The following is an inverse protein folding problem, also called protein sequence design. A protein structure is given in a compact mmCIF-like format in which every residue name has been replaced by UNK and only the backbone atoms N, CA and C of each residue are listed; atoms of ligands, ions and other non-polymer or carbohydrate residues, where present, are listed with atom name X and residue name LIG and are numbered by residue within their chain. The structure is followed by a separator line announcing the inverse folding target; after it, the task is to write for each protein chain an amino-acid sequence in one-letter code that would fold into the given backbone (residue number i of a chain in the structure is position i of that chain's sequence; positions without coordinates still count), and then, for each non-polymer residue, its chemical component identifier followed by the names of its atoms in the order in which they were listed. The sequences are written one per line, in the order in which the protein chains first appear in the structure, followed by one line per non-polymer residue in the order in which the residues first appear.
data_IF_918061344748
#
_entry.id   IF_918061344748
#
_cell.length_a   1.000
_cell.length_b   1.000
_cell.length_c   1.000
_cell.angle_alpha   90.00
_cell.angle_beta   90.00
_cell.angle_gamma   90.00
#
_symmetry.space_group_name_H-M   'P 1'
#
loop_
_entity.id
_entity.type
_entity.pdbx_description
1 polymer ?
#
# COMPACT_ATOMS: atom_id res chain seq x y z
N UNK A 1 -46.72 -41.87 -10.76
CA UNK A 1 -47.31 -40.96 -10.30
C UNK A 1 -47.97 -41.09 -9.18
N UNK A 2 -47.79 -39.82 -8.69
CA UNK A 2 -48.40 -38.48 -8.90
C UNK A 2 -48.33 -38.08 -7.75
N UNK A 3 -48.36 -37.20 -7.03
CA UNK A 3 -48.50 -35.74 -7.09
C UNK A 3 -48.85 -35.50 -5.25
N UNK A 4 -48.18 -34.42 -4.82
CA UNK A 4 -48.63 -34.01 -3.44
C UNK A 4 -47.75 -32.98 -2.79
N UNK A 5 -48.70 -31.69 -3.63
CA UNK A 5 -48.02 -30.83 -3.53
C UNK A 5 -48.47 -29.81 -2.22
N UNK A 6 -47.35 -29.55 -1.36
CA UNK A 6 -47.45 -28.38 -0.03
C UNK A 6 -47.00 -26.99 -0.58
N UNK A 7 -47.81 -26.31 -1.02
CA UNK A 7 -47.44 -24.82 -1.07
C UNK A 7 -47.81 -24.19 -0.21
N UNK A 8 -46.13 -23.35 -0.04
CA UNK A 8 -46.44 -21.99 1.24
C UNK A 8 -47.18 -21.04 0.86
N UNK A 9 -47.30 -20.72 2.35
CA UNK A 9 -47.73 -19.30 2.52
C UNK A 9 -47.06 -19.05 3.86
N UNK A 10 -46.14 -18.44 4.56
CA UNK A 10 -45.96 -17.54 5.99
C UNK A 10 -45.03 -16.44 5.33
N UNK A 11 -45.66 -15.38 4.85
CA UNK A 11 -45.06 -13.68 4.68
C UNK A 11 -44.04 -13.44 5.86
N UNK A 12 -42.76 -13.05 5.56
CA UNK A 12 -41.77 -12.65 6.73
C UNK A 12 -42.54 -10.99 6.54
N UNK A 13 -43.16 -11.10 7.80
CA UNK A 13 -43.50 -9.76 8.34
C UNK A 13 -42.51 -8.60 8.12
N UNK A 14 -42.94 -7.69 7.25
CA UNK A 14 -42.34 -6.52 6.72
C UNK A 14 -41.96 -5.43 7.57
N UNK A 15 -40.46 -5.64 8.20
CA UNK A 15 -39.94 -4.58 9.52
C UNK A 15 -40.35 -3.84 8.45
N UNK A 16 -41.74 -2.91 9.47
CA UNK A 16 -41.76 -1.42 9.03
C UNK A 16 -40.46 -0.41 9.50
N UNK A 17 -40.34 0.23 8.14
CA UNK A 17 -39.03 1.14 8.49
C UNK A 17 -39.57 2.52 8.91
N UNK A 18 -38.93 2.43 10.16
CA UNK A 18 -39.44 3.78 10.56
C UNK A 18 -38.71 4.92 10.39
N UNK A 19 -39.03 5.71 9.51
CA UNK A 19 -38.91 6.83 8.85
C UNK A 19 -37.90 8.05 10.20
N UNK A 20 -36.75 8.12 9.70
CA UNK A 20 -35.77 8.11 9.74
C UNK A 20 -36.25 9.59 10.05
N UNK A 21 -36.24 10.72 11.65
CA UNK A 21 -36.85 12.33 11.14
C UNK A 21 -35.32 12.91 10.42
N UNK A 22 -36.21 13.90 9.74
CA UNK A 22 -35.18 14.46 8.44
C UNK A 22 -34.13 15.44 9.08
N UNK A 23 -34.29 15.93 10.59
CA UNK A 23 -32.74 15.82 11.46
C UNK A 23 -31.78 15.07 12.17
N UNK A 24 -31.74 13.75 11.40
CA UNK A 24 -31.55 12.50 12.10
C UNK A 24 -30.02 11.91 11.30
N UNK A 25 -30.05 12.42 9.97
CA UNK A 25 -29.03 12.49 8.77
C UNK A 25 -28.24 13.27 9.04
N UNK A 26 -27.21 13.84 10.18
CA UNK A 26 -26.11 14.28 9.90
C UNK A 26 -24.70 13.76 9.93
N UNK A 27 -24.74 13.05 8.73
CA UNK A 27 -23.64 11.95 8.66
C UNK A 27 -22.11 12.73 8.22
N UNK A 28 -20.85 12.17 9.06
CA UNK A 28 -19.45 12.99 8.68
C UNK A 28 -19.57 13.45 7.41
N UNK A 29 -19.91 12.26 6.27
CA UNK A 29 -19.94 12.45 5.00
C UNK A 29 -20.99 13.72 4.36
N UNK A 30 -21.50 13.71 4.81
CA UNK A 30 -22.36 15.34 4.45
C UNK A 30 -21.78 16.56 5.10
N UNK A 31 -20.81 16.76 6.06
CA UNK A 31 -20.23 17.73 6.61
C UNK A 31 -19.20 18.25 5.74
N UNK A 32 -18.57 19.57 5.59
CA UNK A 32 -16.94 20.07 5.40
C UNK A 32 -17.15 20.34 3.54
N UNK A 33 -18.72 20.71 3.54
CA UNK A 33 -18.30 21.75 1.83
C UNK A 33 -17.40 20.55 0.46
N UNK A 34 -16.74 21.11 -0.11
CA UNK A 34 -16.12 20.43 -1.05
C UNK A 34 -14.97 19.63 -0.97
N UNK A 35 -14.20 19.84 0.24
CA UNK A 35 -13.42 18.55 0.42
C UNK A 35 -13.86 17.38 0.94
N UNK A 36 -15.09 17.67 1.67
CA UNK A 36 -15.37 16.12 2.15
C UNK A 36 -16.30 15.41 0.84
N UNK A 37 -17.21 16.52 0.05
CA UNK A 37 -17.66 15.95 -0.92
C UNK A 37 -16.85 15.32 -1.94
N UNK A 38 -15.14 15.98 -1.98
CA UNK A 38 -14.70 15.00 -3.25
C UNK A 38 -14.28 13.93 -2.52
N UNK A 39 -14.03 13.78 -1.55
CA UNK A 39 -13.35 12.90 -0.51
C UNK A 39 -14.81 11.62 -0.35
N UNK A 40 -15.86 11.68 -0.74
CA UNK A 40 -17.00 10.67 -0.43
C UNK A 40 -16.83 10.43 -2.15
N UNK A 41 -16.85 11.18 -3.32
CA UNK A 41 -17.20 11.20 -4.49
C UNK A 41 -16.36 9.81 -4.56
N UNK A 42 -17.12 8.87 -5.59
CA UNK A 42 -17.27 7.59 -6.21
C UNK A 42 -16.24 8.21 -7.57
N UNK A 43 -14.89 7.69 -7.27
CA UNK A 43 -13.52 8.14 -8.58
C UNK A 43 -13.92 6.35 -9.38
N UNK A 44 -13.84 6.72 -10.80
CA UNK A 44 -13.87 5.93 -11.98
C UNK A 44 -12.53 5.28 -11.67
N UNK A 45 -12.30 3.85 -12.07
CA UNK A 45 -10.63 3.42 -12.25
C UNK A 45 -10.13 4.10 -13.24
N UNK A 46 -10.89 4.46 -14.51
CA UNK A 46 -10.15 5.26 -15.49
C UNK A 46 -9.55 6.34 -14.95
N UNK A 47 -10.26 7.67 -13.90
CA UNK A 47 -9.77 9.14 -13.18
C UNK A 47 -8.76 8.47 -11.97
N UNK A 48 -8.55 7.53 -11.54
CA UNK A 48 -7.58 6.76 -10.82
C UNK A 48 -6.73 6.30 -11.17
N UNK A 49 -7.12 5.37 -12.26
CA UNK A 49 -5.05 5.00 -13.11
C UNK A 49 -4.81 6.78 -13.77
N UNK A 50 -5.86 7.76 -13.86
CA UNK A 50 -4.93 9.05 -14.70
C UNK A 50 -4.06 9.87 -13.57
N UNK A 51 -4.82 9.63 -12.18
CA UNK A 51 -4.00 10.26 -11.03
C UNK A 51 -2.65 9.39 -11.01
N UNK A 52 -2.71 8.44 -10.90
CA UNK A 52 -1.68 7.67 -10.23
C UNK A 52 -0.90 7.27 -11.71
N UNK A 53 -0.40 7.33 -12.61
CA UNK A 53 -0.01 7.78 -14.07
C UNK A 53 0.97 9.24 -13.78
N UNK A 54 1.89 8.72 -13.75
CA UNK A 54 3.17 9.74 -13.72
C UNK A 54 4.21 9.57 -14.33
N UNK A 55 4.67 10.89 -15.24
CA UNK A 55 5.57 10.42 -15.89
C UNK A 55 7.18 10.10 -15.08
N UNK A 56 7.98 9.42 -15.73
CA UNK A 56 9.71 9.46 -14.63
C UNK A 56 9.92 11.13 -15.19
N UNK A 57 9.94 11.16 -16.23
CA UNK A 57 10.93 12.58 -16.46
C UNK A 57 9.72 13.82 -17.45
N UNK A 58 9.77 14.98 -17.32
CA UNK A 58 8.93 15.00 -18.19
C UNK A 58 9.11 15.55 -19.14
N UNK A 59 8.17 15.28 -20.57
CA UNK A 59 8.23 15.28 -21.48
C UNK A 59 8.58 16.84 -22.00
N UNK A 60 9.58 18.00 -21.97
CA UNK A 60 10.07 19.16 -22.00
C UNK A 60 10.81 18.57 -23.79
N UNK A 61 10.21 19.21 -24.49
CA UNK A 61 11.66 19.33 -25.45
C UNK A 61 13.04 19.89 -25.36
N UNK A 62 12.62 20.97 -24.92
CA UNK A 62 14.06 21.71 -24.21
C UNK A 62 15.09 20.65 -23.32
N UNK A 63 14.31 19.68 -22.16
CA UNK A 63 15.09 19.18 -21.81
C UNK A 63 15.85 17.92 -22.72
N UNK A 64 15.13 17.25 -23.56
CA UNK A 64 16.01 16.68 -25.04
C UNK A 64 17.00 17.59 -25.63
N UNK A 65 17.27 18.38 -25.51
CA UNK A 65 17.53 19.09 -26.22
C UNK A 65 19.05 19.83 -25.23
N UNK A 66 19.04 19.97 -24.19
CA UNK A 66 19.94 20.35 -23.11
C UNK A 66 21.20 19.58 -23.35
N UNK A 67 21.90 20.30 -22.57
CA UNK A 67 23.29 19.52 -22.54
C UNK A 67 23.09 18.32 -21.47
N UNK A 68 24.32 17.78 -21.57
CA UNK A 68 24.86 16.23 -20.84
C UNK A 68 23.99 16.38 -19.46
N UNK A 69 24.63 16.80 -18.65
CA UNK A 69 24.72 18.22 -17.40
C UNK A 69 23.48 17.91 -16.95
N UNK A 70 22.44 18.78 -17.77
CA UNK A 70 21.32 19.05 -16.95
C UNK A 70 20.39 18.00 -17.18
N UNK A 71 20.49 17.29 -18.10
CA UNK A 71 19.66 15.91 -19.10
C UNK A 71 20.54 14.57 -17.84
N UNK A 72 21.44 14.46 -17.08
CA UNK A 72 21.48 13.43 -15.93
C UNK A 72 20.91 14.13 -14.78
N UNK A 73 21.52 15.26 -14.86
CA UNK A 73 20.19 15.80 -13.73
C UNK A 73 18.88 15.75 -13.59
N UNK A 74 18.05 15.69 -14.55
CA UNK A 74 16.93 15.15 -14.30
C UNK A 74 16.54 13.87 -14.68
N UNK A 75 17.56 13.18 -14.92
CA UNK A 75 17.13 11.67 -15.01
C UNK A 75 17.42 11.42 -13.41
N UNK A 76 17.75 12.14 -12.70
CA UNK A 76 17.59 11.57 -10.67
C UNK A 76 16.01 11.41 -10.68
N UNK A 77 14.89 12.06 -11.43
CA UNK A 77 13.41 12.18 -10.78
C UNK A 77 13.34 10.28 -11.29
N UNK A 78 13.84 9.71 -12.38
CA UNK A 78 13.26 8.88 -12.73
C UNK A 78 12.71 7.31 -12.02
N UNK A 79 13.25 7.45 -10.60
CA UNK A 79 12.87 6.32 -10.13
C UNK A 79 11.07 6.84 -9.42
N UNK A 80 10.57 8.08 -9.76
CA UNK A 80 9.72 8.86 -9.47
C UNK A 80 8.02 8.30 -10.20
N UNK A 81 8.62 7.69 -11.73
CA UNK A 81 7.50 7.60 -12.74
C UNK A 81 6.82 6.16 -12.61
N UNK A 82 5.60 6.36 -12.49
CA UNK A 82 4.45 5.28 -11.94
C UNK A 82 3.79 5.23 -13.52
N UNK A 83 3.68 4.13 -13.62
CA UNK A 83 2.67 3.16 -14.75
C UNK A 83 1.90 2.27 -13.79
N UNK A 84 0.54 2.78 -13.81
CA UNK A 84 -0.31 2.01 -13.00
C UNK A 84 -1.13 0.39 -13.74
N UNK A 85 -0.49 -0.33 -12.44
CA UNK A 85 -1.16 -1.64 -13.09
C UNK A 85 -2.80 -1.49 -12.59
N UNK A 86 -3.81 -2.47 -13.54
CA UNK A 86 -5.22 -2.85 -13.36
C UNK A 86 -5.79 -3.24 -11.76
N UNK A 87 -4.46 -4.11 -11.10
CA UNK A 87 -4.53 -4.68 -9.56
C UNK A 87 -4.52 -3.96 -8.73
N UNK A 88 -3.82 -3.10 -8.55
CA UNK A 88 -3.60 -1.89 -8.14
C UNK A 88 -4.61 -0.79 -7.66
N UNK A 89 -5.06 -0.50 -9.11
CA UNK A 89 -6.39 0.33 -9.25
C UNK A 89 -7.25 -0.13 -8.53
N UNK A 90 -7.57 -1.51 -8.95
CA UNK A 90 -8.92 -2.41 -8.13
C UNK A 90 -9.01 -2.53 -6.54
N UNK A 91 -7.81 -2.46 -6.14
CA UNK A 91 -6.95 -2.69 -4.63
C UNK A 91 -7.60 -1.56 -4.12
N UNK A 92 -6.97 -0.28 -4.25
CA UNK A 92 -6.98 1.16 -4.38
C UNK A 92 -8.45 1.89 -3.98
N UNK A 93 -9.70 0.61 -5.18
CA UNK A 93 -10.83 1.60 -5.09
C UNK A 93 -11.47 0.98 -4.32
N UNK A 94 -11.11 -0.34 -3.72
CA UNK A 94 -11.86 -1.25 -2.72
C UNK A 94 -11.36 -0.81 -0.99
N UNK A 95 -10.05 -0.10 -1.51
CA UNK A 95 -9.94 0.64 0.27
C UNK A 95 -10.58 2.15 0.21
N UNK A 96 -10.82 2.43 -1.11
CA UNK A 96 -11.69 4.15 -0.99
C UNK A 96 -12.94 3.49 -1.04
N UNK A 97 -13.40 2.56 -1.16
CA UNK A 97 -15.27 2.12 -0.81
C UNK A 97 -15.90 2.04 0.43
N UNK A 98 -14.50 1.22 0.99
CA UNK A 98 -14.34 1.00 2.51
C UNK A 98 -14.47 2.39 2.99
N UNK A 99 -13.58 3.18 2.74
CA UNK A 99 -13.43 4.38 3.57
C UNK A 99 -14.48 4.76 3.42
N UNK A 100 -15.52 5.23 2.33
CA UNK A 100 -16.61 5.68 2.04
C UNK A 100 -17.64 5.50 2.80
N UNK A 101 -17.61 3.84 3.01
CA UNK A 101 -18.75 3.24 3.74
C UNK A 101 -18.60 3.50 5.41
N UNK A 102 -17.24 3.77 5.78
CA UNK A 102 -16.99 3.73 7.41
C UNK A 102 -17.62 5.49 7.08
N UNK A 103 -17.33 6.22 6.65
CA UNK A 103 -17.53 8.14 6.94
C UNK A 103 -18.88 8.23 6.99
N UNK A 104 -19.80 7.45 5.75
CA UNK A 104 -21.05 7.31 5.72
C UNK A 104 -22.09 6.82 7.14
N UNK A 105 -21.35 5.61 7.46
CA UNK A 105 -21.90 5.17 9.08
C UNK A 105 -21.53 6.12 10.60
N UNK A 106 -20.95 6.97 10.05
CA UNK A 106 -20.76 8.08 11.08
C UNK A 106 -21.68 8.90 11.14
N UNK A 107 -22.97 8.79 11.69
CA UNK A 107 -23.85 9.45 12.15
C UNK A 107 -24.24 10.33 13.57
N UNK A 108 -23.72 11.32 13.23
CA UNK A 108 -24.19 12.58 14.58
C UNK A 108 -25.30 12.66 14.97
N UNK A 109 -26.43 12.80 14.00
CA UNK A 109 -27.78 12.19 14.36
C UNK A 109 -28.39 11.10 15.37
N UNK A 110 -27.56 10.66 15.53
CA UNK A 110 -27.38 9.27 16.21
C UNK A 110 -26.64 9.31 17.88
N UNK A 111 -27.63 9.01 18.91
CA UNK A 111 -27.09 9.43 20.19
C UNK A 111 -26.05 8.38 20.57
N UNK A 112 -25.98 7.39 20.18
CA UNK A 112 -24.88 6.07 20.24
C UNK A 112 -23.58 7.00 19.84
N UNK A 113 -24.04 7.14 18.60
CA UNK A 113 -22.70 7.35 18.16
C UNK A 113 -21.73 9.04 18.54
N UNK A 114 -22.65 10.32 18.83
CA UNK A 114 -22.68 11.10 19.58
C UNK A 114 -21.37 10.98 20.85
N UNK A 115 -22.52 9.69 22.00
CA UNK A 115 -21.38 9.76 23.41
C UNK A 115 -20.31 9.15 22.78
N UNK A 116 -20.44 8.01 22.14
CA UNK A 116 -19.26 7.42 21.75
C UNK A 116 -18.37 8.59 21.56
N UNK A 117 -18.37 9.41 20.23
CA UNK A 117 -17.18 10.33 19.87
C UNK A 117 -16.65 11.35 20.79
N UNK A 118 -17.56 11.78 21.86
CA UNK A 118 -17.48 12.70 22.94
C UNK A 118 -16.59 11.85 24.20
N UNK A 119 -16.79 10.61 24.71
CA UNK A 119 -15.81 9.58 25.47
C UNK A 119 -15.05 9.48 24.72
N UNK A 120 -14.58 9.52 23.67
CA UNK A 120 -13.01 9.24 23.14
C UNK A 120 -12.16 10.65 23.80
N UNK A 121 -12.86 11.84 24.14
CA UNK A 121 -12.31 13.06 24.61
C UNK A 121 -11.95 12.74 26.44
N UNK A 122 -12.64 11.99 26.55
CA UNK A 122 -12.78 11.66 28.15
C UNK A 122 -11.55 10.67 28.19
N UNK A 123 -11.61 9.74 27.54
CA UNK A 123 -10.18 8.74 27.52
C UNK A 123 -9.11 9.39 27.47
N UNK A 124 -8.44 10.50 26.84
CA UNK A 124 -7.42 11.49 26.93
C UNK A 124 -7.35 11.80 28.19
N UNK A 125 -7.79 11.52 29.19
CA UNK A 125 -8.40 12.03 30.76
C UNK A 125 -7.99 10.10 31.73
N UNK A 126 -7.83 9.41 30.97
CA UNK A 126 -7.64 8.17 31.54
C UNK A 126 -9.19 7.22 31.87
N UNK A 127 -10.11 7.84 31.60
CA UNK A 127 -11.27 6.75 31.47
C UNK A 127 -11.16 6.12 30.22
N UNK A 128 -12.28 4.60 30.67
CA UNK A 128 -11.97 3.41 29.64
C UNK A 128 -12.34 4.10 28.04
N UNK A 129 -12.12 3.30 27.50
CA UNK A 129 -13.39 3.08 26.19
C UNK A 129 -14.52 2.48 25.96
N UNK A 130 -15.22 3.51 25.14
CA UNK A 130 -16.89 2.85 25.08
C UNK A 130 -16.34 1.59 23.62
N UNK A 131 -17.79 1.05 23.97
CA UNK A 131 -17.39 -0.42 22.93
C UNK A 131 -18.06 0.48 21.73
N UNK A 132 -17.64 0.48 20.43
CA UNK A 132 -17.97 0.20 18.85
C UNK A 132 -19.70 0.68 18.93
N UNK A 133 -20.26 1.35 18.24
CA UNK A 133 -21.65 2.13 18.34
C UNK A 133 -22.23 0.75 17.07
N UNK A 134 -23.43 -0.16 17.34
CA UNK A 134 -23.81 -0.32 16.38
C UNK A 134 -23.94 -0.35 14.90
N UNK A 135 -23.90 1.28 14.70
CA UNK A 135 -23.75 1.74 13.09
C UNK A 135 -22.46 1.52 12.59
N UNK A 136 -21.29 1.47 13.18
CA UNK A 136 -19.94 1.37 12.78
C UNK A 136 -20.06 -0.21 13.19
N UNK A 137 -20.32 -1.11 13.70
CA UNK A 137 -20.26 -2.34 14.17
C UNK A 137 -21.13 -3.49 12.96
N UNK A 138 -21.75 -2.76 12.44
CA UNK A 138 -22.36 -3.33 11.63
C UNK A 138 -21.41 -3.19 9.96
N UNK A 139 -20.74 -2.22 9.74
CA UNK A 139 -20.22 -2.27 8.90
C UNK A 139 -19.25 -4.05 8.92
N UNK A 140 -18.88 -4.32 7.80
CA UNK A 140 -17.90 -5.45 7.88
C UNK A 140 -16.03 -4.66 8.17
N UNK A 141 -15.85 -5.15 9.13
CA UNK A 141 -14.80 -4.31 9.38
C UNK A 141 -13.34 -5.38 8.21
N UNK A 142 -13.45 -4.19 7.22
CA UNK A 142 -12.13 -4.75 6.64
C UNK A 142 -10.72 -4.67 6.73
N UNK A 143 -9.70 -5.57 6.89
CA UNK A 143 -8.71 -5.13 6.99
C UNK A 143 -8.05 -5.54 5.42
N UNK A 144 -7.06 -4.94 4.86
CA UNK A 144 -6.35 -5.01 3.48
C UNK A 144 -4.89 -5.66 3.43
N UNK A 145 -4.34 -6.76 2.96
CA UNK A 145 -3.13 -7.05 2.87
C UNK A 145 -2.23 -6.21 1.41
N UNK A 146 -1.37 -5.58 1.23
CA UNK A 146 -0.58 -5.35 0.27
C UNK A 146 0.73 -6.36 0.78
N UNK A 147 0.98 -7.19 -0.36
CA UNK A 147 2.27 -7.89 -0.01
C UNK A 147 3.10 -7.90 -1.62
N UNK A 148 4.10 -9.01 -1.50
CA UNK A 148 5.35 -9.00 -2.45
C UNK A 148 6.16 -8.62 -2.06
N UNK A 149 7.24 -9.13 -2.79
CA UNK A 149 8.85 -8.87 -2.78
C UNK A 149 8.72 -7.82 -2.53
N UNK A 150 10.18 -7.19 -1.52
CA UNK A 150 10.87 -6.23 -1.62
C UNK A 150 11.35 -5.28 -3.22
N UNK A 151 11.29 -3.95 -3.43
CA UNK A 151 11.39 -3.55 -4.83
C UNK A 151 9.67 -3.48 -5.63
N UNK A 152 8.79 -4.26 -5.49
CA UNK A 152 7.79 -4.31 -5.82
C UNK A 152 6.91 -2.98 -6.44
N UNK A 153 6.82 -2.00 -5.88
CA UNK A 153 6.23 -0.69 -5.44
C UNK A 153 4.88 -1.00 -4.42
N UNK A 154 5.12 -1.37 -3.85
CA UNK A 154 3.95 -1.40 -2.20
C UNK A 154 3.94 -0.15 -1.63
N UNK A 155 5.26 0.34 -1.13
CA UNK A 155 5.28 1.77 -0.72
C UNK A 155 4.70 2.84 -1.41
N UNK A 156 5.32 2.75 -2.45
CA UNK A 156 4.84 3.74 -4.26
C UNK A 156 3.11 3.81 -3.85
N UNK A 157 2.76 2.37 -4.18
CA UNK A 157 1.53 2.31 -4.13
C UNK A 157 0.38 3.14 -2.87
N UNK A 158 1.02 2.81 -2.12
CA UNK A 158 0.38 3.37 -0.27
C UNK A 158 1.03 4.97 -0.34
N UNK A 159 2.00 5.25 -1.07
CA UNK A 159 2.21 6.82 -1.40
C UNK A 159 1.27 7.42 -2.29
N UNK A 160 0.83 6.61 -3.28
CA UNK A 160 0.27 7.47 -4.14
C UNK A 160 -1.43 7.50 -3.78
N UNK A 161 -1.96 6.29 -3.04
CA UNK A 161 -3.24 6.84 -1.98
C UNK A 161 -3.81 7.89 -1.20
N UNK A 162 -2.25 7.56 -0.18
CA UNK A 162 -2.37 9.23 0.37
C UNK A 162 -2.26 10.36 -0.14
N UNK A 163 -1.71 10.44 -1.11
CA UNK A 163 -1.88 11.57 -1.98
C UNK A 163 -3.32 12.41 -2.63
N UNK A 164 -3.65 10.39 -3.45
CA UNK A 164 -5.23 10.69 -3.33
C UNK A 164 -6.19 11.10 -2.72
N UNK A 165 -6.18 10.77 -1.37
CA UNK A 165 -6.78 11.14 -0.46
C UNK A 165 -6.47 12.85 0.44
N UNK A 166 -5.90 13.05 0.04
CA UNK A 166 -5.51 14.50 0.45
C UNK A 166 -4.69 14.46 1.63
N UNK A 167 -4.62 15.74 2.16
CA UNK A 167 -3.97 16.68 3.47
C UNK A 167 -5.19 16.17 4.59
N UNK A 168 -4.78 16.38 5.75
CA UNK A 168 -5.95 16.40 6.94
C UNK A 168 -6.50 17.95 6.75
N UNK A 169 -8.10 18.08 6.77
CA UNK A 169 -8.81 19.30 6.92
C UNK A 169 -9.91 19.22 7.32
N UNK A 170 -10.38 20.60 7.87
CA UNK A 170 -11.40 20.82 8.72
C UNK A 170 -12.81 20.96 8.44
N UNK A 171 -14.12 20.09 9.40
CA UNK A 171 -15.04 20.60 8.74
C UNK A 171 -15.85 20.64 9.66
N UNK A 172 -16.97 21.47 9.76
CA UNK A 172 -17.74 22.99 10.54
C UNK A 172 -19.33 21.94 10.75
N UNK A 173 -19.68 21.58 11.95
CA UNK A 173 -20.66 20.86 12.40
C UNK A 173 -21.65 21.58 12.70
N UNK A 174 -22.82 21.24 13.18
CA UNK A 174 -23.67 22.40 13.62
C UNK A 174 -24.20 21.41 14.73
N UNK A 175 -25.27 21.36 16.17
CA UNK A 175 -25.60 20.48 17.04
C UNK A 175 -26.40 19.67 16.31
N UNK A 176 -26.78 18.53 16.15
CA UNK A 176 -25.84 18.06 17.69
C UNK A 176 -24.57 17.41 17.18
N UNK A 177 -24.01 17.86 16.08
CA UNK A 177 -22.57 17.72 16.31
C UNK A 177 -21.60 18.40 16.40
N UNK A 178 -19.87 18.32 16.80
CA UNK A 178 -19.30 19.55 17.08
C UNK A 178 -18.97 20.73 15.98
N UNK A 179 -18.67 21.62 16.18
CA UNK A 179 -18.86 22.58 15.76
C UNK A 179 -17.72 22.64 14.67
N UNK A 180 -16.65 21.93 15.13
CA UNK A 180 -15.31 22.02 14.42
C UNK A 180 -14.91 20.70 14.78
N UNK A 181 -14.36 19.59 13.64
CA UNK A 181 -13.95 18.31 13.85
C UNK A 181 -12.13 18.55 12.79
N UNK A 182 -11.59 17.57 13.01
CA UNK A 182 -10.44 17.10 12.26
C UNK A 182 -11.18 15.99 11.32
N UNK A 183 -10.44 15.76 10.14
CA UNK A 183 -10.70 14.81 9.04
C UNK A 183 -9.16 14.25 8.71
N UNK A 184 -8.66 13.42 8.84
CA UNK A 184 -7.43 12.69 8.48
C UNK A 184 -7.54 11.44 7.41
N UNK A 185 -7.65 11.64 6.11
CA UNK A 185 -8.17 10.62 5.35
C UNK A 185 -7.38 9.51 5.29
N UNK A 186 -6.16 9.50 5.21
CA UNK A 186 -5.05 8.00 5.44
C UNK A 186 -3.95 8.86 6.59
N UNK A 187 -3.95 7.57 7.82
CA UNK A 187 -2.92 7.69 8.67
C UNK A 187 -2.38 6.63 8.81
N UNK A 188 -0.79 6.89 8.23
CA UNK A 188 0.27 5.97 7.02
C UNK A 188 1.59 6.48 8.20
N UNK A 189 1.84 4.69 8.96
CA UNK A 189 3.08 4.20 10.03
C UNK A 189 3.99 3.73 8.97
N UNK A 190 5.42 4.04 8.98
CA UNK A 190 6.03 2.82 8.88
C UNK A 190 5.75 1.96 10.06
N UNK A 191 5.81 0.31 9.75
CA UNK A 191 6.69 -0.45 10.95
C UNK A 191 7.57 -0.21 11.59
N UNK A 192 7.09 -0.24 13.37
CA UNK A 192 8.66 0.49 13.72
C UNK A 192 9.37 -0.45 14.07
N UNK A 193 10.32 -0.63 13.90
CA UNK A 193 12.38 -0.79 13.74
C UNK A 193 12.16 -1.65 15.07
N UNK A 194 11.49 -1.30 15.87
CA UNK A 194 11.74 -1.98 17.49
C UNK A 194 10.52 -3.10 17.54
N UNK A 195 9.86 -3.45 16.51
CA UNK A 195 8.47 -4.10 16.35
C UNK A 195 7.73 -4.00 17.56
N UNK A 196 7.58 -2.74 18.38
CA UNK A 196 6.77 -2.81 19.48
C UNK A 196 5.30 -1.88 19.46
N UNK A 197 4.30 -2.66 20.25
CA UNK A 197 2.91 -0.75 19.91
C UNK A 197 3.47 0.49 20.65
N UNK A 198 4.41 0.50 21.42
CA UNK A 198 5.62 1.60 22.06
C UNK A 198 5.94 2.64 20.86
N UNK A 199 6.62 1.73 19.80
CA UNK A 199 7.84 2.88 18.80
C UNK A 199 6.24 3.00 18.00
N UNK A 200 5.24 2.28 17.96
CA UNK A 200 4.44 2.53 16.88
C UNK A 200 3.90 4.18 17.69
N UNK A 201 3.27 4.00 18.66
CA UNK A 201 2.63 5.36 19.42
C UNK A 201 3.62 6.49 19.37
N UNK A 202 4.87 6.17 19.43
CA UNK A 202 5.61 7.44 19.86
C UNK A 202 5.98 7.87 17.90
N UNK A 203 5.55 6.81 16.71
CA UNK A 203 5.96 7.48 15.61
C UNK A 203 4.23 8.36 15.15
N UNK A 204 3.47 7.83 15.64
CA UNK A 204 2.13 8.54 15.76
C UNK A 204 1.97 9.86 16.37
N UNK A 205 2.53 9.31 17.73
CA UNK A 205 2.69 11.01 18.15
C UNK A 205 3.40 11.83 17.57
N UNK A 206 4.48 11.17 16.06
CA UNK A 206 5.13 12.26 15.70
C UNK A 206 4.46 12.63 14.70
N UNK A 207 3.50 11.95 13.64
CA UNK A 207 3.19 12.43 12.75
C UNK A 207 2.20 13.16 13.25
N UNK A 208 0.94 13.38 14.47
CA UNK A 208 0.02 14.07 14.79
C UNK A 208 0.97 15.75 15.02
N UNK A 209 1.48 15.47 15.48
CA UNK A 209 2.65 16.92 16.04
C UNK A 209 3.17 17.65 14.62
N UNK A 210 3.19 16.70 13.41
CA UNK A 210 4.05 16.95 11.99
C UNK A 210 3.01 17.93 11.11
N UNK A 211 2.04 17.45 11.60
CA UNK A 211 1.06 17.62 10.79
C UNK A 211 -0.66 18.77 11.63
N UNK A 212 -0.75 18.61 12.44
CA UNK A 212 -1.73 19.46 13.35
C UNK A 212 -0.93 20.14 14.72
N UNK A 213 0.71 19.91 15.02
CA UNK A 213 0.86 20.89 15.93
C UNK A 213 1.26 22.36 15.23
N UNK A 214 0.81 23.29 16.46
CA UNK A 214 1.22 24.72 16.12
C UNK A 214 2.13 25.07 16.91
N UNK A 215 2.80 26.30 17.17
CA UNK A 215 3.90 27.08 18.57
C UNK A 215 3.05 27.13 19.55
N UNK A 216 1.64 26.44 19.91
CA UNK A 216 0.97 26.76 21.28
C UNK A 216 0.21 25.11 21.68
N UNK A 217 0.82 24.22 20.32
CA UNK A 217 0.56 23.05 21.07
C UNK A 217 0.90 22.25 22.15
N UNK A 218 0.00 21.94 23.28
CA UNK A 218 1.02 21.91 24.48
C UNK A 218 1.20 19.98 23.93
N UNK A 219 2.51 19.97 24.19
CA UNK A 219 3.16 18.66 23.71
C UNK A 219 2.75 17.91 25.04
N UNK A 220 2.67 18.43 26.00
CA UNK A 220 2.12 17.12 27.58
C UNK A 220 0.44 16.67 26.96
N UNK A 221 0.14 17.44 26.00
CA UNK A 221 -1.17 16.74 25.34
C UNK A 221 -1.33 15.38 24.74
N UNK A 222 -0.19 14.60 24.36
CA UNK A 222 0.57 13.88 23.43
C UNK A 222 1.17 13.19 24.51
N UNK A 223 1.30 13.05 25.33
CA UNK A 223 2.86 12.27 26.22
C UNK A 223 1.91 10.68 26.66
N UNK A 224 1.02 10.91 26.91
CA UNK A 224 -0.43 9.80 27.11
C UNK A 224 0.11 8.77 26.56
N UNK A 225 0.24 9.14 24.82
CA UNK A 225 0.78 8.05 23.75
C UNK A 225 1.41 7.07 24.34
N UNK A 226 2.72 7.21 25.34
CA UNK A 226 4.06 6.58 25.22
C UNK A 226 3.75 6.17 27.04
N UNK A 227 2.74 6.66 27.94
CA UNK A 227 2.14 6.14 29.10
C UNK A 227 1.43 4.82 28.93
N UNK A 228 1.00 4.10 30.29
CA UNK A 228 0.84 2.84 30.55
C UNK A 228 -0.79 2.90 29.56
N UNK A 229 -1.92 3.85 29.51
CA UNK A 229 -2.78 3.83 28.08
C UNK A 229 -2.66 4.09 27.35
N UNK A 230 -1.74 4.33 26.35
CA UNK A 230 -1.42 4.42 25.83
C UNK A 230 -1.94 4.43 23.69
N UNK A 231 -2.58 2.45 23.98
CA UNK A 231 -3.30 1.86 23.37
C UNK A 231 -4.75 2.51 23.42
N UNK A 232 -5.15 2.58 24.12
CA UNK A 232 -6.55 3.92 24.19
C UNK A 232 -6.83 4.85 23.92
N UNK A 233 -5.65 5.99 23.91
CA UNK A 233 -5.61 6.81 23.67
C UNK A 233 -5.58 6.79 22.32
N UNK A 234 -3.93 5.97 21.63
CA UNK A 234 -4.38 6.07 20.42
C UNK A 234 -5.43 5.39 19.29
N UNK A 235 -6.25 5.17 20.06
CA UNK A 235 -7.61 4.78 19.97
C UNK A 235 -9.00 5.90 19.69
N UNK A 236 -8.57 6.84 20.67
CA UNK A 236 -9.39 7.58 21.23
C UNK A 236 -8.89 8.61 20.20
N UNK A 237 -7.49 8.83 19.82
CA UNK A 237 -7.03 9.85 18.70
C UNK A 237 -7.58 9.63 17.43
N UNK A 238 -7.46 8.26 17.21
CA UNK A 238 -7.94 8.04 15.26
C UNK A 238 -9.46 8.21 15.42
N UNK A 239 -10.10 7.96 16.58
CA UNK A 239 -11.91 8.46 16.51
C UNK A 239 -11.94 9.98 16.28
N UNK A 240 -10.65 10.79 17.06
CA UNK A 240 -11.00 12.35 17.42
C UNK A 240 -10.67 12.67 15.95
N UNK A 241 -9.58 12.69 15.26
CA UNK A 241 -9.22 12.88 13.78
C UNK A 241 -9.70 12.86 13.11
N UNK A 242 -10.85 11.74 13.09
CA UNK A 242 -11.86 11.28 11.91
C UNK A 242 -10.79 10.44 10.57
N UNK A 243 -10.30 9.59 11.67
CA UNK A 243 -9.06 8.42 10.29
C UNK A 243 -9.80 8.05 9.35
N UNK A 244 -9.58 7.98 8.22
CA UNK A 244 -10.57 7.61 7.46
C UNK A 244 -9.95 5.96 7.13
N UNK A 245 -8.45 5.88 6.94
CA UNK A 245 -8.07 4.31 6.92
C UNK A 245 -6.77 4.67 7.49
N UNK A 246 -6.27 3.09 8.10
CA UNK A 246 -4.79 3.20 8.80
C UNK A 246 -4.24 2.09 8.22
N UNK A 247 -2.82 2.63 8.15
CA UNK A 247 -1.75 1.68 7.29
C UNK A 247 -1.04 1.60 8.06
N UNK A 248 -0.37 0.50 8.04
CA UNK A 248 1.08 0.36 8.29
C UNK A 248 2.05 -0.71 7.26
N UNK A 249 3.34 0.26 7.32
CA UNK A 249 3.58 0.12 5.57
C UNK A 249 5.40 -0.64 6.02
N UNK A 250 5.88 -1.32 4.84
CA UNK A 250 6.98 -1.25 4.96
C UNK A 250 7.77 -2.43 5.44
N UNK A 251 6.72 -3.01 6.70
CA UNK A 251 7.41 -4.36 6.83
C UNK A 251 7.95 -5.69 6.37
N UNK A 252 9.40 -6.08 6.99
CA UNK A 252 9.96 -6.55 6.16
C UNK A 252 10.43 -8.04 7.24
N UNK A 253 11.21 -9.10 6.32
CA UNK A 253 11.67 -10.41 7.53
C UNK A 253 12.37 -10.04 8.83
N UNK A 254 13.10 -8.92 8.67
CA UNK A 254 13.61 -8.73 10.03
C UNK A 254 12.94 -8.02 11.22
N UNK A 255 11.71 -7.56 10.53
CA UNK A 255 10.80 -6.83 11.51
C UNK A 255 9.88 -7.50 12.28
N UNK A 256 9.79 -9.02 12.34
CA UNK A 256 9.12 -10.37 12.45
C UNK A 256 9.96 -10.94 13.91
N UNK A 257 9.13 -10.85 15.21
CA UNK A 257 9.88 -11.43 16.14
C UNK A 257 9.02 -11.10 17.36
N UNK A 258 8.77 -12.06 18.39
CA UNK A 258 7.73 -11.90 19.68
C UNK A 258 6.67 -10.47 20.14
N UNK A 259 7.37 -10.00 19.68
CA UNK A 259 6.49 -8.34 20.12
C UNK A 259 5.44 -8.14 19.13
N UNK A 260 5.98 -8.63 17.66
CA UNK A 260 5.14 -8.42 16.38
C UNK A 260 3.29 -8.72 16.66
N UNK A 261 3.33 -10.13 17.55
CA UNK A 261 1.63 -10.22 18.07
C UNK A 261 1.21 -9.10 18.84
N UNK A 262 2.24 -8.73 19.74
CA UNK A 262 1.92 -6.86 20.61
C UNK A 262 0.95 -6.13 20.08
N UNK A 263 1.76 -5.73 18.50
CA UNK A 263 1.32 -4.84 17.28
C UNK A 263 0.31 -5.35 16.55
N UNK A 264 0.24 -6.55 16.10
CA UNK A 264 -1.08 -6.75 15.61
C UNK A 264 -2.33 -7.17 16.74
N UNK A 265 -2.41 -7.48 17.78
CA UNK A 265 -3.26 -7.05 18.98
C UNK A 265 -3.95 -5.68 19.08
N UNK A 266 -2.84 -4.72 19.20
CA UNK A 266 -3.21 -3.52 19.37
C UNK A 266 -3.60 -3.19 17.70
N UNK A 267 -3.76 -3.75 16.57
CA UNK A 267 -4.52 -3.42 15.46
C UNK A 267 -5.77 -3.83 15.14
N UNK A 268 -5.79 -5.06 16.26
CA UNK A 268 -7.33 -5.61 16.04
C UNK A 268 -8.14 -4.57 17.04
N UNK A 269 -7.42 -4.53 17.99
CA UNK A 269 -7.90 -3.50 19.31
C UNK A 269 -8.59 -2.63 18.22
N UNK A 270 -7.80 -1.60 17.97
CA UNK A 270 -7.74 -0.84 16.91
C UNK A 270 -9.39 -0.44 16.08
N UNK A 271 -9.10 -1.76 15.17
CA UNK A 271 -10.43 -2.26 14.07
C UNK A 271 -11.43 -2.38 14.85
N UNK A 272 -11.89 -3.36 16.44
CA UNK A 272 -13.25 -3.76 16.58
C UNK A 272 -13.52 -2.19 17.41
N UNK A 273 -12.73 -1.13 18.17
CA UNK A 273 -12.82 0.08 18.79
C UNK A 273 -13.26 0.79 17.94
N UNK A 274 -13.06 0.93 16.80
CA UNK A 274 -13.15 2.05 15.92
C UNK A 274 -13.83 2.06 14.61
N UNK A 275 -14.05 0.55 14.25
CA UNK A 275 -14.39 0.69 12.70
C UNK A 275 -13.47 1.23 11.69
N UNK A 276 -12.35 1.40 11.91
CA UNK A 276 -11.40 2.29 10.92
C UNK A 276 -11.00 0.87 10.11
N UNK A 277 -10.80 0.71 8.47
CA UNK A 277 -10.30 0.19 7.27
C UNK A 277 -8.79 0.20 8.01
N UNK A 278 -8.02 -1.01 8.29
CA UNK A 278 -6.73 -1.31 8.26
C UNK A 278 -5.91 -1.63 7.06
N UNK A 279 -5.11 -1.05 6.16
CA UNK A 279 -4.22 -1.82 5.58
C UNK A 279 -2.61 -1.80 6.58
N UNK A 280 -2.12 -3.57 5.75
CA UNK A 280 -0.95 -3.92 5.93
C UNK A 280 -0.27 -4.21 5.03
N UNK A 281 0.95 -3.40 4.67
CA UNK A 281 1.98 -3.99 3.57
C UNK A 281 2.96 -4.05 4.20
N UNK A 282 3.36 -5.33 3.30
CA UNK A 282 4.66 -6.32 4.37
C UNK A 282 5.01 -7.30 3.02
N UNK A 283 6.62 -7.40 3.39
CA UNK A 283 7.16 -8.32 2.19
C UNK A 283 6.66 -9.87 2.12
N UNK A 284 6.52 -10.67 1.29
CA UNK A 284 6.04 -12.10 1.14
C UNK A 284 6.43 -12.55 2.29
N UNK A 285 8.03 -12.86 2.82
CA UNK A 285 8.41 -13.33 4.04
C UNK A 285 7.91 -12.65 5.41
N UNK A 286 7.61 -11.41 5.64
CA UNK A 286 6.82 -10.86 6.78
C UNK A 286 5.04 -11.61 6.51
N UNK A 287 5.20 -11.28 5.61
CA UNK A 287 3.00 -11.53 5.61
C UNK A 287 3.37 -13.06 5.72
N UNK A 288 4.05 -14.18 5.44
CA UNK A 288 3.95 -15.39 5.73
C UNK A 288 4.20 -16.10 6.87
N UNK A 289 5.35 -14.67 7.37
CA UNK A 289 5.43 -15.16 9.14
C UNK A 289 4.57 -14.98 9.82
N UNK A 290 3.67 -13.58 9.96
CA UNK A 290 2.57 -13.14 10.46
C UNK A 290 0.95 -14.08 10.39
N UNK A 291 1.19 -14.48 9.23
CA UNK A 291 0.06 -15.41 8.61
C UNK A 291 -0.85 -16.76 9.74
N UNK A 292 0.78 -17.11 10.33
CA UNK A 292 0.96 -18.19 11.16
C UNK A 292 0.97 -17.81 12.46
N UNK A 293 0.47 -16.66 12.87
CA UNK A 293 0.33 -15.82 14.15
C UNK A 293 -1.34 -15.55 14.51
N UNK A 294 -1.79 -15.45 15.61
CA UNK A 294 -3.05 -14.88 15.76
C UNK A 294 -3.61 -13.71 15.30
N UNK A 295 -2.99 -13.62 14.59
CA UNK A 295 -3.66 -12.09 13.49
C UNK A 295 -4.09 -12.49 12.64
N UNK A 296 -4.49 -13.46 12.18
CA UNK A 296 -5.87 -13.97 11.03
C UNK A 296 -6.77 -13.69 10.54
N UNK A 297 -7.20 -12.79 11.83
CA UNK A 297 -8.31 -11.86 11.61
C UNK A 297 -8.33 -10.38 11.05
N UNK A 298 -7.20 -9.93 11.01
CA UNK A 298 -6.77 -8.92 10.07
C UNK A 298 -6.25 -9.43 8.77
N UNK A 299 -6.10 -10.47 8.64
CA UNK A 299 -5.43 -10.71 7.09
C UNK A 299 -6.49 -11.35 5.95
N UNK A 300 -7.59 -11.55 6.72
CA UNK A 300 -8.74 -12.24 6.13
C UNK A 300 -9.62 -11.61 5.14
N UNK A 301 -9.20 -10.06 5.06
CA UNK A 301 -9.82 -9.34 3.56
C UNK A 301 -8.95 -9.16 2.69
N UNK A 302 -9.49 -8.29 1.75
CA UNK A 302 -9.30 -8.18 0.21
C UNK A 302 -7.54 -8.13 0.59
N UNK A 303 -6.50 -8.83 -0.83
CA UNK A 303 -5.00 -9.05 -0.59
C UNK A 303 -5.25 -8.51 -2.39
N UNK A 304 -3.91 -7.83 -2.15
CA UNK A 304 -3.17 -7.46 -3.70
C UNK A 304 -1.66 -8.06 -3.61
N UNK A 305 -1.46 -9.00 -4.00
CA UNK A 305 -0.03 -9.65 -3.98
C UNK A 305 0.64 -8.91 -5.42
N UNK A 306 1.53 -8.09 -5.04
CA UNK A 306 2.12 -7.05 -6.58
C UNK A 306 3.94 -8.55 -6.68
N UNK A 307 3.45 -9.52 -7.11
CA UNK A 307 4.48 -10.51 -7.66
C UNK A 307 5.55 -10.20 -8.57
N UNK A 308 6.24 -10.82 -8.80
CA UNK A 308 7.44 -10.61 -10.08
C UNK A 308 6.56 -11.27 -11.25
N UNK A 309 6.58 -10.06 -12.64
CA UNK A 309 5.87 -10.10 -13.81
C UNK A 309 6.52 -11.48 -14.19
N UNK A 310 5.78 -12.22 -15.08
CA UNK A 310 6.00 -13.32 -16.04
C UNK A 310 7.05 -12.59 -17.48
N UNK A 311 7.68 -13.92 -17.16
CA UNK A 311 8.74 -13.35 -18.68
C UNK A 311 7.57 -12.69 -19.88
N UNK A 312 8.40 -12.40 -20.79
CA UNK A 312 7.68 -11.70 -22.25
C UNK A 312 7.58 -12.68 -22.77
N UNK A 313 6.41 -12.81 -23.15
CA UNK A 313 6.22 -13.73 -24.63
C UNK A 313 6.62 -13.07 -25.38
N UNK A 314 7.09 -14.31 -26.51
CA UNK A 314 7.92 -13.65 -27.63
C UNK A 314 6.96 -13.10 -28.52
N UNK A 315 7.29 -11.83 -29.16
CA UNK A 315 6.48 -11.08 -29.88
C UNK A 315 5.62 -11.82 -31.01
N UNK A 316 4.59 -11.80 -30.84
CA UNK A 316 3.49 -11.79 -32.34
C UNK A 316 4.26 -11.44 -33.80
N UNK A 317 4.73 -12.71 -33.99
CA UNK A 317 4.69 -12.13 -35.86
C UNK A 317 3.05 -11.20 -36.09
N UNK A 318 4.07 -10.70 -37.00
CA UNK A 318 3.20 -9.10 -37.57
C UNK A 318 2.18 -8.73 -37.32
N UNK A 319 1.73 -7.78 -36.96
CA UNK A 319 0.00 -7.39 -36.49
C UNK A 319 -0.60 -7.13 -35.52
N UNK A 320 -0.05 -7.41 -34.39
CA UNK A 320 -0.88 -7.22 -33.19
C UNK A 320 -0.08 -5.66 -32.35
N UNK A 321 -0.64 -5.04 -31.35
CA UNK A 321 -0.78 -4.20 -30.89
C UNK A 321 0.46 -4.39 -29.79
N UNK A 322 1.04 -4.06 -29.35
CA UNK A 322 1.81 -3.63 -28.02
C UNK A 322 1.25 -4.19 -26.99
N UNK A 323 0.03 -3.70 -26.70
CA UNK A 323 -0.65 -3.64 -25.51
C UNK A 323 -1.01 -5.45 -25.50
N UNK A 324 -0.87 -6.27 -25.87
CA UNK A 324 -1.05 -8.06 -26.59
C UNK A 324 -0.16 -8.62 -26.16
N UNK A 325 1.21 -7.49 -26.12
CA UNK A 325 1.95 -8.43 -25.84
C UNK A 325 3.02 -8.77 -24.31
N UNK A 326 1.80 -8.67 -22.98
CA UNK A 326 1.90 -8.61 -21.75
C UNK A 326 2.35 -7.67 -21.03
N UNK A 327 2.46 -7.34 -19.96
CA UNK A 327 2.65 -6.37 -18.66
C UNK A 327 4.15 -6.03 -19.03
N UNK A 328 5.07 -6.98 -18.82
CA UNK A 328 6.56 -6.90 -18.80
C UNK A 328 7.09 -5.71 -19.74
N UNK A 329 6.66 -5.53 -21.07
CA UNK A 329 6.72 -5.36 -22.64
C UNK A 329 6.35 -4.16 -22.42
N UNK A 330 4.89 -3.47 -21.82
CA UNK A 330 4.49 -2.52 -21.91
C UNK A 330 5.23 -1.34 -20.82
N UNK A 331 5.72 -2.31 -19.87
CA UNK A 331 6.39 -1.70 -18.70
C UNK A 331 8.12 -1.09 -19.48
N UNK A 332 8.59 -1.93 -20.16
CA UNK A 332 9.71 -1.75 -20.77
C UNK A 332 9.75 -0.53 -22.07
N UNK A 333 8.68 -0.89 -22.33
CA UNK A 333 8.24 0.24 -23.80
C UNK A 333 8.07 1.85 -23.32
N UNK A 334 6.93 1.93 -22.02
CA UNK A 334 7.32 2.69 -21.20
C UNK A 334 8.26 3.49 -20.27
N UNK A 335 9.08 2.71 -19.79
CA UNK A 335 10.21 3.37 -19.17
C UNK A 335 11.17 3.90 -20.60
N UNK A 336 11.51 3.04 -21.82
CA UNK A 336 11.93 3.40 -22.73
C UNK A 336 11.95 4.76 -23.43
N UNK A 337 10.69 4.80 -23.02
CA UNK A 337 9.84 6.36 -23.77
C UNK A 337 10.30 7.45 -22.20
N UNK A 338 10.56 7.53 -21.62
CA UNK A 338 10.93 8.18 -20.49
C UNK A 338 12.26 8.87 -20.39
N UNK A 339 13.38 8.33 -21.44
CA UNK A 339 14.39 8.80 -21.33
C UNK A 339 14.42 10.03 -22.29
N UNK A 340 15.89 10.53 -22.03
CA UNK A 340 15.81 12.12 -22.70
C UNK A 340 17.05 11.63 -23.47
N UNK A 341 16.71 10.88 -24.23
CA UNK A 341 17.57 10.14 -26.01
C UNK A 341 16.74 11.15 -26.88
N UNK A 342 17.42 10.85 -28.09
CA UNK A 342 16.93 11.67 -29.31
C UNK A 342 15.75 11.51 -29.94
N UNK A 343 15.15 12.29 -30.66
CA UNK A 343 13.86 11.78 -31.34
C UNK A 343 14.17 11.19 -32.03
N UNK A 344 12.82 10.03 -32.31
CA UNK A 344 13.46 9.11 -33.31
C UNK A 344 13.98 7.90 -32.70
N UNK A 345 13.90 7.94 -31.70
CA UNK A 345 15.50 6.80 -31.03
C UNK A 345 14.21 5.47 -30.98
N UNK A 346 14.23 4.71 -31.61
CA UNK A 346 13.62 3.31 -31.61
C UNK A 346 14.08 2.16 -30.09
N UNK A 347 13.00 2.18 -29.17
CA UNK A 347 13.92 1.05 -28.80
C UNK A 347 14.53 -0.30 -28.94
N UNK A 348 15.47 -0.86 -28.56
CA UNK A 348 15.68 -2.56 -29.46
C UNK A 348 14.58 -3.29 -28.97
N UNK A 349 14.57 -4.52 -30.02
CA UNK A 349 12.89 -5.11 -30.30
C UNK A 349 13.32 -6.49 -29.06
N UNK A 350 14.75 -6.66 -28.73
CA UNK A 350 14.81 -7.71 -28.02
C UNK A 350 15.08 -6.79 -26.24
N UNK A 351 14.86 -5.40 -25.97
CA UNK A 351 15.44 -4.99 -25.03
C UNK A 351 14.50 -5.41 -23.82
N UNK A 352 13.17 -6.35 -23.95
CA UNK A 352 12.10 -6.76 -23.46
C UNK A 352 12.74 -8.13 -22.80
N UNK A 353 13.46 -8.75 -23.46
CA UNK A 353 13.69 -10.15 -22.98
C UNK A 353 15.13 -9.58 -22.48
N UNK A 354 15.77 -9.05 -22.96
CA UNK A 354 17.21 -8.91 -22.07
C UNK A 354 16.88 -7.85 -20.68
N UNK A 355 16.49 -7.09 -20.58
CA UNK A 355 16.06 -6.58 -19.42
C UNK A 355 15.14 -7.53 -18.68
N UNK A 356 14.56 -8.55 -19.22
CA UNK A 356 14.09 -9.83 -18.12
C UNK A 356 15.04 -10.49 -17.54
N UNK A 357 15.76 -11.12 -18.67
CA UNK A 357 16.97 -11.94 -17.98
C UNK A 357 17.73 -11.32 -16.52
N UNK A 358 17.88 -9.75 -16.75
CA UNK A 358 18.85 -9.15 -15.87
C UNK A 358 18.02 -8.57 -14.88
N UNK A 359 16.57 -8.88 -14.08
CA UNK A 359 15.69 -8.25 -13.34
C UNK A 359 14.79 -9.47 -12.95
N UNK A 360 14.61 -10.40 -13.68
CA UNK A 360 13.89 -11.54 -13.41
C UNK A 360 12.50 -10.83 -12.74
N UNK A 361 11.77 -10.22 -13.88
CA UNK A 361 10.39 -9.74 -13.31
C UNK A 361 9.96 -8.85 -12.70
N UNK A 362 11.05 -8.32 -11.51
CA UNK A 362 11.27 -7.23 -11.39
C UNK A 362 11.11 -5.57 -11.25
N UNK A 363 10.06 -5.31 -10.73
CA UNK A 363 10.03 -3.52 -11.20
C UNK A 363 10.98 -2.70 -11.01
N UNK A 364 11.31 -2.38 -9.24
CA UNK A 364 12.59 -1.75 -9.37
C UNK A 364 13.87 -2.04 -9.24
N UNK A 365 14.09 -3.32 -9.79
CA UNK A 365 15.21 -3.61 -10.88
C UNK A 365 15.54 -3.01 -12.24
N UNK A 366 13.89 -3.24 -12.75
CA UNK A 366 14.00 -2.76 -14.07
C UNK A 366 14.08 -0.70 -13.92
N UNK A 367 13.50 -0.25 -13.17
CA UNK A 367 13.59 0.86 -13.10
C UNK A 367 15.07 1.33 -12.67
N UNK A 368 15.73 0.95 -11.47
CA UNK A 368 17.16 1.16 -11.66
C UNK A 368 18.11 0.78 -12.45
N UNK A 369 17.81 -0.34 -13.19
CA UNK A 369 18.84 -0.52 -14.77
C UNK A 369 18.46 0.37 -16.16
N UNK A 370 17.13 0.87 -16.18
CA UNK A 370 16.95 1.60 -17.10
C UNK A 370 17.33 2.82 -16.61
N UNK A 371 17.14 3.88 -15.34
CA UNK A 371 17.53 4.50 -14.90
C UNK A 371 19.56 4.84 -15.61
N UNK A 372 20.13 3.72 -15.17
CA UNK A 372 21.77 3.77 -15.11
C UNK A 372 21.95 3.55 -16.57
N UNK A 373 20.90 2.71 -17.23
CA UNK A 373 20.58 2.98 -19.29
C UNK A 373 20.94 3.99 -20.06
N UNK A 374 19.48 4.80 -19.68
CA UNK A 374 19.65 6.20 -19.45
C UNK A 374 20.60 7.44 -19.44
N UNK A 375 21.11 7.09 -18.19
CA UNK A 375 22.30 7.77 -18.31
C UNK A 375 23.66 7.67 -18.70
N UNK A 376 24.12 6.29 -19.67
CA UNK A 376 25.11 5.97 -20.07
C UNK A 376 24.53 6.37 -21.44
N UNK A 377 23.29 6.28 -21.67
CA UNK A 377 22.86 6.61 -23.45
C UNK A 377 22.70 8.25 -23.50
N UNK A 378 22.55 8.77 -22.66
CA UNK A 378 22.98 10.47 -22.53
C UNK A 378 24.36 11.02 -22.81
N UNK A 379 25.14 9.89 -22.26
CA UNK A 379 26.62 10.34 -22.01
C UNK A 379 27.35 10.19 -23.67
N UNK A 380 26.23 9.40 -24.29
CA UNK A 380 26.56 8.97 -25.73
C UNK A 380 26.17 9.26 -26.56
N UNK A 381 26.06 10.45 -26.93
CA UNK A 381 24.78 11.57 -28.20
C UNK A 381 25.03 10.83 -29.39
N UNK A 382 26.22 10.60 -29.51
CA UNK A 382 26.48 10.42 -31.01
C UNK A 382 26.13 9.26 -31.16
N UNK A 383 25.45 7.94 -30.87
CA UNK A 383 25.90 6.58 -30.76
C UNK A 383 24.26 6.23 -31.73
N UNK A 384 24.28 6.05 -32.46
CA UNK A 384 23.76 5.01 -33.48
C UNK A 384 23.01 3.73 -32.20
N UNK A 385 21.97 3.81 -31.22
CA UNK A 385 21.43 2.95 -30.82
C UNK A 385 21.06 2.20 -30.71
N UNK A 386 20.36 1.37 -32.07
CA UNK A 386 20.46 -0.03 -32.94
C UNK A 386 21.74 -0.85 -32.59
N UNK A 387 22.90 -0.03 -32.91
CA UNK A 387 23.64 -0.90 -33.25
C UNK A 387 24.66 -0.46 -31.71
N UNK A 388 24.40 0.51 -31.12
CA UNK A 388 25.16 0.37 -29.50
C UNK A 388 24.19 -0.90 -28.58
N UNK A 389 23.12 -0.78 -28.29
CA UNK A 389 21.83 -1.39 -27.40
C UNK A 389 22.39 -2.82 -27.31
N UNK A 390 23.49 -3.09 -27.74
CA UNK A 390 22.73 -5.04 -27.41
C UNK A 390 22.86 -5.52 -25.84
N UNK A 391 22.51 -7.02 -26.14
CA UNK A 391 22.70 -7.79 -24.73
C UNK A 391 23.81 -8.00 -23.54
N UNK A 392 25.20 -7.90 -24.37
CA UNK A 392 25.88 -7.37 -23.41
C UNK A 392 26.14 -6.00 -22.75
N UNK A 393 25.66 -5.08 -23.74
CA UNK A 393 25.56 -3.68 -23.18
C UNK A 393 24.54 -3.70 -22.28
N UNK A 394 23.32 -4.17 -22.58
CA UNK A 394 21.95 -3.81 -21.50
C UNK A 394 22.91 -4.75 -20.31
N UNK A 395 23.11 -6.23 -20.34
CA UNK A 395 23.57 -6.82 -19.17
C UNK A 395 24.77 -6.56 -18.10
N UNK A 396 26.18 -5.56 -18.76
CA UNK A 396 26.74 -5.16 -18.25
C UNK A 396 26.17 -3.84 -17.19
N UNK A 397 25.28 -2.82 -17.95
CA UNK A 397 24.57 -1.88 -17.33
C UNK A 397 23.78 -1.93 -16.12
N UNK A 398 22.90 -3.39 -16.57
CA UNK A 398 21.92 -3.65 -15.73
C UNK A 398 22.79 -4.56 -14.42
N UNK A 399 23.93 -4.95 -14.46
CA UNK A 399 24.84 -5.56 -13.46
C UNK A 399 25.45 -4.47 -12.19
N UNK A 400 25.74 -3.79 -13.07
CA UNK A 400 26.36 -2.73 -12.20
C UNK A 400 25.51 -2.03 -11.33
N UNK A 401 24.04 -1.66 -11.97
CA UNK A 401 23.03 -1.32 -11.29
C UNK A 401 22.54 -1.77 -10.12
N UNK A 402 22.92 -2.96 -10.43
CA UNK A 402 22.24 -4.20 -9.80
C UNK A 402 23.03 -5.25 -8.81
N UNK A 403 24.17 -4.09 -8.64
CA UNK A 403 25.54 -5.24 -7.92
C UNK A 403 25.02 -5.36 -6.49
N UNK A 404 24.59 -5.24 -5.97
CA UNK A 404 24.16 -5.01 -4.25
C UNK A 404 23.09 -5.96 -4.44
N UNK A 405 22.13 -6.50 -5.20
CA UNK A 405 21.54 -7.50 -5.32
C UNK A 405 21.96 -8.60 -5.86
N UNK A 406 23.31 -8.92 -6.47
CA UNK A 406 24.04 -10.26 -6.70
C UNK A 406 23.40 -11.26 -5.86
N UNK A 407 23.12 -10.87 -5.09
CA UNK A 407 23.17 -12.44 -3.86
C UNK A 407 21.50 -12.60 -3.85
N UNK A 408 20.68 -11.85 -3.76
CA UNK A 408 19.18 -12.15 -4.04
C UNK A 408 18.96 -12.67 -5.16
N UNK A 409 19.24 -12.45 -6.33
CA UNK A 409 19.33 -12.77 -7.80
C UNK A 409 20.07 -14.26 -8.06
N UNK A 410 20.98 -14.13 -7.31
CA UNK A 410 22.02 -15.57 -7.79
C UNK A 410 20.67 -16.81 -6.70
N UNK A 411 20.32 -16.33 -5.46
CA UNK A 411 19.43 -17.19 -4.78
C UNK A 411 17.72 -17.49 -5.54
N UNK A 412 17.13 -16.14 -5.86
CA UNK A 412 16.33 -16.70 -6.75
C UNK A 412 15.92 -17.57 -8.19
N UNK A 413 17.08 -17.40 -9.04
CA UNK A 413 17.62 -18.56 -9.98
C UNK A 413 18.41 -19.90 -9.76
N UNK A 414 18.98 -19.85 -8.43
CA UNK A 414 19.17 -21.21 -7.84
C UNK A 414 17.48 -22.13 -7.45
N UNK A 415 16.95 -21.09 -6.80
CA UNK A 415 15.54 -22.21 -6.41
C UNK A 415 14.71 -22.33 -7.38
N UNK A 416 14.48 -21.35 -8.84
CA UNK A 416 13.67 -21.93 -10.02
C UNK A 416 14.26 -22.51 -10.88
N UNK A 417 15.67 -23.33 -10.62
CA UNK A 417 16.17 -24.45 -11.15
C UNK A 417 16.47 -25.54 -10.55
N UNK A 418 15.80 -25.26 -9.24
CA UNK A 418 15.70 -26.61 -8.15
C UNK A 418 16.96 -27.00 -7.64
N UNK A 419 17.96 -26.03 -8.10
CA UNK A 419 19.80 -26.16 -7.39
C UNK A 419 19.46 -25.84 -6.00
N UNK A 420 20.69 -26.65 -5.19
CA UNK A 420 20.75 -26.44 -4.19
C UNK A 420 20.74 -25.12 -3.36
N UNK A 421 20.07 -24.81 -2.84
CA UNK A 421 20.37 -23.47 -1.99
C UNK A 421 21.59 -23.00 -1.06
N UNK A 422 22.18 -21.55 -1.27
CA UNK A 422 23.08 -22.03 -0.65
C UNK A 422 23.22 -21.41 0.71
N UNK A 423 22.85 -22.38 1.26
CA UNK A 423 22.24 -22.28 3.04
C UNK A 423 21.18 -21.58 4.04
N UNK A 424 20.77 -21.82 4.68
CA UNK A 424 19.92 -21.16 5.82
C UNK A 424 20.14 -19.48 6.03
N UNK A 425 21.62 -19.29 6.25
CA UNK A 425 22.12 -18.28 6.52
C UNK A 425 21.97 -16.68 5.06
N UNK A 426 22.03 -17.62 4.22
CA UNK A 426 21.94 -16.98 2.83
C UNK A 426 20.35 -16.65 2.30
N UNK A 427 19.99 -17.15 2.80
CA UNK A 427 18.54 -17.48 2.48
C UNK A 427 17.53 -16.43 3.49
N UNK A 428 17.95 -16.47 4.58
CA UNK A 428 17.14 -15.12 5.25
C UNK A 428 17.31 -13.73 5.57
N UNK A 429 18.96 -13.85 4.89
CA UNK A 429 19.39 -12.86 4.79
C UNK A 429 18.55 -12.11 3.08
N UNK A 430 18.27 -12.76 2.91
CA UNK A 430 18.16 -13.10 1.25
C UNK A 430 15.69 -12.91 1.56
N UNK A 431 15.31 -12.87 2.56
CA UNK A 431 13.46 -13.52 2.18
C UNK A 431 12.59 -12.40 2.15
N UNK A 432 13.14 -11.38 2.10
CA UNK A 432 12.05 -10.17 1.62
C UNK A 432 12.10 -9.88 0.06
N UNK A 433 13.72 -10.78 -0.28
CA UNK A 433 13.49 -10.64 -2.11
C UNK A 433 12.63 -11.77 -2.60
N UNK A 434 11.79 -12.77 -1.86
CA UNK A 434 11.44 -13.95 -2.87
C UNK A 434 9.72 -13.66 -2.78
N UNK A 435 9.33 -14.50 -3.95
CA UNK A 435 8.29 -14.50 -3.69
C UNK A 435 7.35 -15.16 -3.12
N UNK A 436 6.10 -15.04 -2.69
CA UNK A 436 4.95 -15.41 -1.98
C UNK A 436 5.18 -17.15 -2.15
N UNK A 437 5.45 -17.66 -3.72
CA UNK A 437 5.56 -19.16 -3.95
C UNK A 437 6.58 -19.51 -3.29
N UNK A 438 7.60 -18.78 -3.22
CA UNK A 438 8.79 -19.87 -2.71
C UNK A 438 9.25 -19.94 -1.33
N UNK A 439 8.00 -19.44 -0.25
CA UNK A 439 7.49 -20.47 0.91
C UNK A 439 6.84 -21.74 1.02
N UNK A 440 6.06 -21.92 0.45
CA UNK A 440 5.51 -23.55 -0.30
C UNK A 440 6.58 -24.14 -0.13
N UNK A 441 8.16 -24.30 -0.49
CA UNK A 441 9.34 -25.15 -0.40
C UNK A 441 9.33 -25.68 1.01
N UNK A 442 9.20 -26.71 1.61
CA UNK A 442 9.08 -27.32 2.34
C UNK A 442 10.77 -27.17 3.04
N UNK A 443 11.71 -27.53 2.50
CA UNK A 443 12.84 -26.54 3.15
C UNK A 443 13.21 -25.24 3.41
N UNK A 444 12.66 -24.30 2.65
CA UNK A 444 12.89 -23.10 3.11
C UNK A 444 11.87 -22.68 4.13
N UNK A 445 10.47 -23.81 4.39
CA UNK A 445 9.61 -23.33 5.21
C UNK A 445 10.17 -23.47 6.41
N UNK A 446 10.97 -24.88 6.93
CA UNK A 446 11.52 -25.45 7.94
C UNK A 446 12.58 -24.17 8.23
N UNK A 447 13.24 -23.78 7.65
CA UNK A 447 14.18 -22.43 7.98
C UNK A 447 13.76 -21.56 8.72
N UNK A 448 12.28 -20.69 7.91
CA UNK A 448 11.57 -19.80 8.50
C UNK A 448 10.95 -19.93 9.98
N UNK A 449 10.33 -21.29 9.64
CA UNK A 449 9.64 -21.59 11.33
C UNK A 449 10.83 -22.35 12.59
N UNK A 450 11.90 -22.81 12.02
CA UNK A 450 13.01 -22.80 13.10
C UNK A 450 13.45 -21.73 13.57
N UNK A 451 13.78 -20.72 12.51
CA UNK A 451 14.00 -18.96 12.73
C UNK A 451 12.60 -18.15 14.09
N UNK A 452 11.49 -18.45 13.63
CA UNK A 452 9.95 -17.88 14.32
C UNK A 452 10.17 -18.73 15.68
N UNK A 453 10.35 -20.06 15.69
CA UNK A 453 10.55 -20.49 17.32
C UNK A 453 11.93 -20.01 17.94
N UNK A 454 12.49 -19.51 17.29
CA UNK A 454 13.74 -18.82 18.18
C UNK A 454 13.54 -17.15 18.72
N UNK A 455 12.70 -16.17 17.45
CA UNK A 455 12.02 -15.30 17.58
C UNK A 455 10.92 -15.14 18.52
N UNK A 456 10.81 -16.33 18.85
CA UNK A 456 9.68 -16.87 20.27
C UNK A 456 7.98 -16.41 19.82
N UNK A 457 7.71 -17.00 18.32
CA UNK A 457 6.71 -16.46 18.12
C UNK A 457 5.61 -18.00 17.60
N UNK A 458 6.23 -18.90 17.81
CA UNK A 458 5.52 -19.87 17.42
C UNK A 458 5.89 -20.93 19.03
#
# INVERSE_FOLDING_TARGET
METGVVTTEGTPSASVAVPIPEGALISVSQMGGDTMARLMRQTSSAALRQFMERDAIPHADELRDADVDTKVTALNRFGTGNLPLNEGVLFLTQVTAAMRAFYSAKHFGGEEFRLYYHSCAEVMRGKALRPLPACLSAQKTLGFCLTGPSMMGRSTLIKQLAEFLGPPFRIYGSPPAPRAMWVKPSFVLKYPTCGTPKGLFRDMRQTILAEFGDEKTDLNALSDLEGANGENVAIALCTLLNVGVFILDGAGWDDINFRTTALFRFLVKLREHTGIPIVISGTSAFMYAASNTLASNLLNGPQLHLDPFMPPVPQPTEGKRVEDTGIWRQYVAWLWAQGLLPRGSKMPRHLPEWTYEATLGRLGWLVQGFHTLHVALVKMPDLKIAETVTQEFVTNIFGLALRVFANPMRLILQLENGAPTAGKISFLRSADHFPSVAFENTTLNTWMEETLVRRGLV
#
